data_IF_719382378100
#
_entry.id   IF_719382378100
#
_cell.length_a   1.000
_cell.length_b   1.000
_cell.length_c   1.000
_cell.angle_alpha   90.00
_cell.angle_beta   90.00
_cell.angle_gamma   90.00
#
_symmetry.space_group_name_H-M   'P 1'
#
loop_
_entity.id
_entity.type
_entity.pdbx_description
1 polymer ?
#
# COMPACT_ATOMS: atom_id res chain seq x y z
N UNK A 1 15.49 -4.39 -13.00
CA UNK A 1 14.85 -3.68 -12.62
C UNK A 1 14.99 -2.25 -12.11
N UNK A 2 14.00 -1.59 -12.21
CA UNK A 2 13.62 -0.02 -11.48
C UNK A 2 13.78 -0.30 -10.05
N UNK A 3 15.54 1.03 -9.79
CA UNK A 3 16.02 0.75 -8.72
C UNK A 3 14.84 1.15 -7.83
N UNK A 4 13.77 2.08 -7.97
CA UNK A 4 12.73 2.53 -7.65
C UNK A 4 11.71 1.77 -6.38
N UNK A 5 11.41 0.63 -7.65
CA UNK A 5 10.71 -0.71 -7.54
C UNK A 5 10.99 -1.52 -6.27
N UNK A 6 12.49 -1.58 -6.54
CA UNK A 6 13.76 -2.56 -5.53
C UNK A 6 13.66 -1.89 -4.24
N UNK A 7 13.72 -0.61 -3.87
CA UNK A 7 13.42 0.18 -2.66
C UNK A 7 11.92 -0.17 -1.63
N UNK A 8 11.21 0.25 -2.96
CA UNK A 8 9.48 -0.19 -1.90
C UNK A 8 9.45 -1.35 -1.48
N UNK A 9 9.78 -2.47 -2.51
CA UNK A 9 9.64 -3.72 -1.99
C UNK A 9 10.37 -4.42 -0.85
N UNK A 10 11.34 -3.83 -0.66
CA UNK A 10 12.27 -4.08 0.67
C UNK A 10 11.62 -3.24 1.75
N UNK A 11 10.82 -1.79 1.55
CA UNK A 11 9.96 -1.41 2.45
C UNK A 11 8.74 -1.93 2.81
N UNK A 12 8.42 -2.42 1.91
CA UNK A 12 7.35 -3.25 1.95
C UNK A 12 7.31 -4.67 2.84
N UNK A 13 8.41 -4.80 2.74
CA UNK A 13 8.77 -6.43 3.46
C UNK A 13 9.09 -6.34 5.12
N UNK A 14 9.95 -5.03 4.70
CA UNK A 14 10.00 -4.75 6.12
C UNK A 14 9.02 -4.26 7.28
N UNK A 15 7.93 -3.49 6.65
CA UNK A 15 6.87 -3.55 7.49
C UNK A 15 6.20 -4.91 7.63
N UNK A 16 5.73 -5.31 6.71
CA UNK A 16 4.97 -6.41 6.93
C UNK A 16 5.95 -7.60 7.79
N UNK A 17 7.03 -8.01 8.22
CA UNK A 17 7.77 -8.65 9.13
C UNK A 17 7.35 -7.73 10.40
N UNK A 18 7.35 -6.84 10.63
CA UNK A 18 7.53 -5.92 11.69
C UNK A 18 5.36 -5.95 12.51
N UNK A 19 4.60 -6.17 11.20
CA UNK A 19 3.55 -6.16 11.90
C UNK A 19 3.15 -8.24 12.15
N UNK A 20 3.89 -8.83 11.29
CA UNK A 20 4.04 -10.47 11.80
C UNK A 20 4.20 -10.54 13.23
N UNK A 21 5.63 -9.82 13.58
CA UNK A 21 6.01 -10.29 15.20
C UNK A 21 4.96 -9.14 15.77
N UNK A 22 3.93 -8.04 15.76
CA UNK A 22 3.43 -7.53 16.33
C UNK A 22 2.00 -8.72 16.65
N UNK A 23 1.43 -9.39 16.11
CA UNK A 23 0.63 -9.88 15.82
C UNK A 23 1.03 -11.51 16.46
N UNK A 24 2.40 -12.05 16.42
CA UNK A 24 2.57 -13.46 17.08
C UNK A 24 2.68 -12.67 18.25
N UNK A 25 3.49 -11.94 18.80
CA UNK A 25 3.79 -11.82 19.76
C UNK A 25 2.72 -11.54 21.32
N UNK A 26 1.26 -11.08 20.67
CA UNK A 26 -0.28 -11.45 21.36
C UNK A 26 -0.37 -10.29 21.66
N UNK A 27 0.58 -9.36 22.00
CA UNK A 27 0.40 -7.96 23.04
C UNK A 27 -0.56 -7.32 22.27
N UNK A 28 -1.30 -7.14 20.81
CA UNK A 28 -2.40 -6.45 20.10
C UNK A 28 -3.67 -6.49 20.91
N UNK A 29 -4.17 -5.04 21.20
CA UNK A 29 -5.69 -5.74 21.59
C UNK A 29 -6.47 -5.74 20.28
N UNK A 30 -7.72 -6.75 20.65
CA UNK A 30 -8.30 -7.02 20.16
C UNK A 30 -9.47 -6.23 19.36
N UNK A 31 -9.02 -4.94 19.75
CA UNK A 31 -9.44 -3.67 18.39
C UNK A 31 -8.60 -3.32 17.45
N UNK A 32 -7.09 -3.62 18.14
CA UNK A 32 -6.21 -3.27 16.76
C UNK A 32 -5.56 -4.50 15.66
N UNK A 33 -6.14 -5.57 16.48
CA UNK A 33 -5.60 -6.75 15.88
C UNK A 33 -6.33 -6.76 14.41
N UNK A 34 -7.54 -6.35 14.22
CA UNK A 34 -8.42 -6.87 12.34
C UNK A 34 -7.90 -5.70 11.77
N UNK A 35 -6.99 -4.23 12.32
CA UNK A 35 -6.75 -3.47 11.53
C UNK A 35 -5.28 -3.91 11.37
N UNK A 36 -4.39 -4.59 12.07
CA UNK A 36 -3.14 -5.32 11.62
C UNK A 36 -2.87 -5.95 10.47
N UNK A 37 -4.26 -7.06 10.64
CA UNK A 37 -4.67 -8.24 9.44
C UNK A 37 -4.72 -7.57 8.73
N UNK A 38 -5.63 -6.43 8.43
CA UNK A 38 -6.06 -5.67 7.00
C UNK A 38 -4.64 -4.97 6.53
N UNK A 39 -3.75 -3.85 7.19
CA UNK A 39 -2.88 -3.79 6.52
C UNK A 39 -1.54 -4.89 6.40
N UNK A 40 -1.89 -6.01 6.83
CA UNK A 40 -0.80 -7.14 6.00
C UNK A 40 -1.28 -7.63 5.05
N UNK A 41 -2.52 -7.48 5.02
CA UNK A 41 -3.37 -8.24 3.41
C UNK A 41 -3.27 -7.51 2.60
N UNK A 42 -3.57 -5.49 2.65
CA UNK A 42 -2.98 -4.43 1.61
C UNK A 42 -1.38 -4.79 1.13
N UNK A 43 -0.29 -5.18 2.65
CA UNK A 43 1.03 -4.91 1.64
C UNK A 43 1.24 -6.60 0.88
N UNK A 44 0.77 -7.52 1.34
CA UNK A 44 0.72 -8.52 0.69
C UNK A 44 0.24 -8.68 -0.69
N UNK A 45 -1.28 -7.93 -1.27
CA UNK A 45 -1.38 -7.45 -2.07
C UNK A 45 -0.80 -6.97 -2.97
N UNK A 46 0.14 -5.77 -2.35
CA UNK A 46 0.99 -4.63 -2.78
C UNK A 46 2.20 -5.34 -3.47
N UNK A 47 3.13 -6.30 -2.78
CA UNK A 47 3.87 -7.26 -3.10
C UNK A 47 3.77 -8.03 -4.12
N UNK A 48 2.34 -8.66 -4.11
CA UNK A 48 2.13 -9.64 -5.32
C UNK A 48 1.97 -9.19 -6.71
N UNK A 49 1.29 -7.61 -6.52
CA UNK A 49 1.44 -6.70 -8.05
C UNK A 49 2.49 -6.38 -8.36
N UNK A 50 3.91 -6.02 -7.62
CA UNK A 50 5.20 -5.94 -7.83
C UNK A 50 5.77 -6.74 -8.42
N UNK A 51 5.53 -8.45 -8.28
CA UNK A 51 6.27 -9.57 -8.33
C UNK A 51 5.55 -9.73 -10.04
N UNK A 52 4.10 -9.60 -10.09
CA UNK A 52 3.52 -9.96 -10.69
C UNK A 52 3.58 -8.72 -12.32
N UNK A 53 4.37 -7.65 -11.86
CA UNK A 53 4.37 -6.33 -12.72
C UNK A 53 3.08 -5.65 -13.09
N UNK A 54 1.83 -5.64 -12.00
CA UNK A 54 0.58 -4.53 -12.01
C UNK A 54 0.59 -3.98 -11.43
N UNK A 55 1.92 -3.49 -10.25
CA UNK A 55 2.12 -2.88 -9.53
C UNK A 55 1.73 -1.13 -10.04
N UNK A 56 0.90 -0.79 -9.35
CA UNK A 56 0.60 0.78 -9.69
C UNK A 56 -0.87 0.50 -10.63
N UNK A 57 -1.41 -0.55 -10.92
CA UNK A 57 -2.71 -0.24 -11.60
C UNK A 57 -4.19 -0.27 -10.59
N UNK A 58 -5.03 0.17 -11.36
CA UNK A 58 -6.66 0.16 -10.34
C UNK A 58 -6.88 -0.99 -10.69
N UNK A 59 -7.45 -1.70 -9.57
CA UNK A 59 -7.74 -3.61 -9.29
C UNK A 59 -9.51 -3.05 -10.04
N UNK A 60 -10.02 -2.00 -10.32
CA UNK A 60 -11.47 -1.87 -10.90
C UNK A 60 -11.29 -1.23 -12.41
N UNK A 61 -10.69 -0.38 -12.89
CA UNK A 61 -10.96 -0.26 -13.88
C UNK A 61 -9.72 -0.68 -14.81
N UNK A 62 -8.47 -0.92 -14.54
CA UNK A 62 -7.28 -1.20 -15.03
C UNK A 62 -6.69 -0.04 -15.27
N UNK A 63 -6.86 1.48 -14.95
CA UNK A 63 -6.31 2.39 -15.23
C UNK A 63 -4.80 2.38 -14.44
N UNK A 64 -3.52 3.27 -15.20
CA UNK A 64 -3.04 3.25 -14.03
C UNK A 64 -2.78 4.86 -12.91
N UNK A 65 -2.87 4.18 -11.82
CA UNK A 65 -2.93 4.99 -10.47
C UNK A 65 -1.85 6.02 -10.41
N UNK A 66 -1.82 6.96 -10.04
CA UNK A 66 -1.15 8.25 -9.87
C UNK A 66 0.32 7.95 -8.81
N UNK A 67 1.47 8.41 -9.79
CA UNK A 67 2.70 8.00 -8.98
C UNK A 67 3.11 8.41 -7.53
N UNK A 68 2.86 10.39 -7.36
CA UNK A 68 2.72 11.05 -6.67
C UNK A 68 1.94 10.06 -5.28
N UNK A 69 1.00 9.62 -5.22
CA UNK A 69 0.20 8.86 -4.64
C UNK A 69 0.84 7.69 -3.90
N UNK A 70 1.00 7.24 -4.99
CA UNK A 70 1.96 5.37 -4.95
C UNK A 70 2.85 5.78 -3.88
N UNK A 71 3.49 6.89 -4.44
CA UNK A 71 4.52 7.12 -3.13
C UNK A 71 4.75 7.79 -2.19
N UNK A 72 3.88 8.10 -1.68
CA UNK A 72 2.87 8.55 -0.30
C UNK A 72 2.28 7.25 0.33
N UNK A 73 1.73 6.10 -0.57
CA UNK A 73 0.55 5.47 0.07
C UNK A 73 1.09 4.43 -1.36
N UNK A 74 1.98 3.54 -0.85
CA UNK A 74 2.23 2.36 -1.77
C UNK A 74 1.44 1.17 -1.73
N UNK A 75 0.29 1.15 -0.88
CA UNK A 75 -1.08 -0.06 -0.96
C UNK A 75 -2.14 0.51 -1.37
N UNK A 76 -2.41 1.36 -1.79
CA UNK A 76 -3.46 2.63 -3.17
C UNK A 76 -3.91 1.17 -3.86
N UNK A 77 -5.40 0.99 -4.10
CA UNK A 77 -5.84 0.11 -4.89
C UNK A 77 -6.41 0.50 -5.84
N UNK A 78 -7.45 1.37 -5.91
CA UNK A 78 -8.21 2.13 -6.91
C UNK A 78 -8.30 3.58 -6.84
N UNK A 79 -9.09 3.64 -8.21
CA UNK A 79 -9.09 5.17 -8.57
C UNK A 79 -9.72 5.96 -7.15
N UNK A 80 -11.14 4.99 -6.77
CA UNK A 80 -11.62 5.97 -5.76
C UNK A 80 -10.60 6.05 -4.07
N UNK A 81 -10.09 5.03 -4.34
CA UNK A 81 -8.84 5.15 -3.10
C UNK A 81 -8.24 6.52 -2.99
N UNK A 82 -7.57 6.66 -3.99
CA UNK A 82 -7.04 8.33 -4.85
C UNK A 82 -7.89 9.41 -4.83
N UNK A 83 -8.96 9.38 -5.00
CA UNK A 83 -10.10 10.26 -5.00
C UNK A 83 -10.33 10.25 -3.34
N UNK A 84 -10.45 9.27 -2.96
CA UNK A 84 -10.41 10.16 -1.41
C UNK A 84 -9.48 10.47 -0.62
N UNK A 85 -8.68 10.54 -1.25
CA UNK A 85 -7.15 10.63 -0.18
C UNK A 85 -6.82 12.32 -1.18
N UNK A 86 -7.19 12.16 -2.43
CA UNK A 86 -7.18 13.65 -3.02
C UNK A 86 -8.25 14.70 -2.43
N UNK A 87 -9.34 14.47 -1.55
CA UNK A 87 -9.76 15.15 -0.61
C UNK A 87 -9.50 16.15 -0.10
N UNK A 88 -8.63 14.91 0.95
CA UNK A 88 -7.76 15.74 2.09
C UNK A 88 -6.53 16.22 1.82
N UNK A 89 -6.04 16.54 0.87
CA UNK A 89 -5.11 17.66 0.33
C UNK A 89 -5.09 19.17 0.03
N UNK A 90 -4.59 19.55 0.58
CA UNK A 90 -4.98 20.83 1.17
C UNK A 90 -4.07 21.77 -0.35
N UNK A 91 -3.15 21.40 -1.25
CA UNK A 91 -2.10 21.38 -1.91
C UNK A 91 -3.16 21.20 -3.89
N UNK A 92 -3.05 21.96 -4.38
CA UNK A 92 -3.48 21.57 -5.57
C UNK A 92 -2.55 20.28 -6.25
N UNK A 93 -3.32 19.46 -6.76
CA UNK A 93 -2.75 17.96 -7.27
C UNK A 93 -2.29 18.33 -8.84
N UNK A 94 -2.59 19.66 -9.55
CA UNK A 94 -2.23 19.74 -10.28
C UNK A 94 -0.72 20.17 -10.83
N UNK A 95 -0.36 20.01 -11.41
CA UNK A 95 1.06 20.83 -11.87
C UNK A 95 1.30 21.16 -13.16
#
# INVERSE_FOLDING_TARGET
MDAKAEGLCSELRNTRQEILERLMEGNSSALIKPILLEELHDIEQALKKIENGDYGKCEISGELLPADLLEMVPTLKTMEDCSKLGKYYRKSIYH
#
